data_IF_639067739992
#
_entry.id   IF_639067739992
#
_cell.length_a   1.000
_cell.length_b   1.000
_cell.length_c   1.000
_cell.angle_alpha   90.00
_cell.angle_beta   90.00
_cell.angle_gamma   90.00
#
_symmetry.space_group_name_H-M   'P 1'
#
loop_
_entity.id
_entity.type
_entity.pdbx_description
1 polymer ?
#
# COMPACT_ATOMS: atom_id res chain seq x y z
N UNK A 1 26.91 9.76 -32.15
CA UNK A 1 25.84 8.73 -32.13
C UNK A 1 25.70 7.74 -30.91
N UNK A 2 26.38 7.16 -30.09
CA UNK A 2 26.83 6.41 -29.30
C UNK A 2 26.43 6.68 -27.50
N UNK A 3 26.56 8.06 -27.09
CA UNK A 3 26.65 8.50 -26.20
C UNK A 3 24.41 9.00 -25.88
N UNK A 4 23.98 9.49 -26.81
CA UNK A 4 22.89 9.09 -27.08
C UNK A 4 21.74 8.26 -26.90
N UNK A 5 22.23 7.21 -27.37
CA UNK A 5 21.71 5.27 -27.30
C UNK A 5 21.86 5.01 -25.60
N UNK A 6 23.14 5.37 -25.05
CA UNK A 6 23.53 5.17 -23.90
C UNK A 6 22.75 6.10 -22.84
N UNK A 7 22.37 7.38 -23.30
CA UNK A 7 21.16 7.88 -22.26
C UNK A 7 19.82 7.38 -22.28
N UNK A 8 19.47 7.64 -23.63
CA UNK A 8 18.04 6.69 -23.71
C UNK A 8 18.18 4.97 -23.00
N UNK A 9 18.80 4.42 -22.94
CA UNK A 9 19.05 2.94 -22.41
C UNK A 9 18.97 3.11 -20.51
N UNK A 10 19.81 4.25 -20.40
CA UNK A 10 19.61 4.58 -18.80
C UNK A 10 18.35 5.08 -18.49
N UNK A 11 17.73 5.77 -19.18
CA UNK A 11 16.38 6.73 -19.11
C UNK A 11 15.48 5.76 -18.77
N UNK A 12 15.63 4.81 -19.70
CA UNK A 12 14.15 3.54 -20.04
C UNK A 12 14.55 2.99 -18.34
N UNK A 13 15.28 2.60 -18.42
CA UNK A 13 15.49 1.94 -17.14
C UNK A 13 15.33 2.54 -15.64
N UNK A 14 15.30 3.90 -15.43
CA UNK A 14 15.10 4.64 -14.68
C UNK A 14 13.44 4.48 -14.49
N UNK A 15 12.76 5.04 -15.90
CA UNK A 15 11.32 4.64 -15.91
C UNK A 15 10.79 3.70 -15.42
N UNK A 16 11.17 2.45 -15.60
CA UNK A 16 10.76 1.13 -14.85
C UNK A 16 10.89 0.73 -13.57
N UNK A 17 11.76 1.60 -12.70
CA UNK A 17 12.02 1.35 -10.90
C UNK A 17 11.58 2.37 -10.38
N UNK A 18 10.73 3.08 -10.97
CA UNK A 18 9.37 4.09 -10.39
C UNK A 18 8.32 3.72 -10.44
N UNK A 19 7.53 2.39 -10.81
CA UNK A 19 6.57 2.22 -11.39
C UNK A 19 5.95 1.62 -9.75
N UNK A 20 4.97 2.11 -9.39
CA UNK A 20 4.54 1.88 -7.29
C UNK A 20 4.00 0.32 -7.96
N UNK A 21 4.56 -0.43 -7.68
CA UNK A 21 4.02 -1.90 -7.75
C UNK A 21 2.89 -2.47 -6.44
N UNK A 22 2.34 -1.39 -5.83
CA UNK A 22 1.33 -1.14 -4.75
C UNK A 22 0.49 -0.49 -5.02
N UNK A 23 -0.95 -0.62 -4.61
CA UNK A 23 -2.20 -0.10 -4.76
C UNK A 23 -2.12 1.43 -4.40
N UNK A 24 -1.92 2.67 -5.47
CA UNK A 24 -1.85 4.01 -4.48
C UNK A 24 -2.64 4.58 -3.59
N UNK A 25 -3.48 3.88 -2.55
CA UNK A 25 -3.96 4.39 -1.74
C UNK A 25 -3.37 3.68 -0.18
N UNK A 26 -3.09 4.89 0.72
CA UNK A 26 -2.85 4.20 2.14
C UNK A 26 -3.79 4.10 3.31
N UNK A 27 -3.59 3.27 4.53
CA UNK A 27 -4.51 3.00 5.12
C UNK A 27 -4.95 4.21 5.82
N UNK A 28 -6.17 4.06 6.78
CA UNK A 28 -6.74 5.48 6.94
C UNK A 28 -5.92 5.47 8.26
N UNK A 29 -6.19 6.30 9.21
CA UNK A 29 -5.19 6.92 10.52
C UNK A 29 -6.20 6.34 11.37
N UNK A 30 -5.74 5.47 12.33
CA UNK A 30 -6.51 4.84 13.85
C UNK A 30 -5.96 5.75 14.88
N UNK A 31 -7.18 6.63 14.97
CA UNK A 31 -6.80 7.53 16.59
C UNK A 31 -7.49 6.86 17.62
N UNK A 32 -8.15 5.68 17.88
CA UNK A 32 -8.80 5.08 19.10
C UNK A 32 -8.24 3.65 18.99
N UNK A 33 -7.45 3.01 20.04
CA UNK A 33 -7.35 1.48 19.69
C UNK A 33 -7.98 0.55 21.17
N UNK A 34 -8.44 -0.51 21.15
CA UNK A 34 -8.97 -0.85 21.78
C UNK A 34 -8.17 -1.65 22.50
N UNK A 35 -8.62 -1.61 24.37
CA UNK A 35 -7.83 -2.25 25.38
C UNK A 35 -7.27 -3.38 25.86
N UNK A 36 -7.21 -4.10 24.13
CA UNK A 36 -6.28 -5.38 24.55
C UNK A 36 -5.00 -5.78 24.37
N UNK A 37 -4.50 -6.33 25.45
CA UNK A 37 -3.11 -6.50 24.81
C UNK A 37 -2.69 -7.24 23.73
N UNK A 38 -3.29 -8.02 23.24
CA UNK A 38 -3.16 -8.73 22.19
C UNK A 38 -3.87 -9.36 21.32
N UNK A 39 -4.64 -7.86 20.36
CA UNK A 39 -5.60 -8.25 19.20
C UNK A 39 -5.32 -8.80 18.23
N UNK A 40 -6.51 -9.33 17.93
CA UNK A 40 -6.29 -10.38 16.98
C UNK A 40 -6.21 -10.05 15.61
N UNK A 41 -4.48 -10.23 14.73
CA UNK A 41 -5.15 -9.75 13.42
C UNK A 41 -5.21 -10.94 12.31
N UNK A 42 -6.79 -10.40 11.24
CA UNK A 42 -6.57 -11.07 10.06
C UNK A 42 -5.91 -11.40 9.37
N UNK A 43 -4.87 -9.76 9.33
CA UNK A 43 -3.93 -10.24 8.25
C UNK A 43 -2.29 -9.09 9.06
N UNK A 44 -1.32 -10.05 8.24
CA UNK A 44 -0.20 -9.33 8.70
C UNK A 44 0.41 -8.37 7.42
N UNK A 45 0.42 -9.18 5.74
CA UNK A 45 0.95 -8.00 4.95
C UNK A 45 -0.90 -7.98 4.22
N UNK A 46 -0.05 -7.45 2.70
CA UNK A 46 -1.21 -6.88 1.91
C UNK A 46 -1.50 -7.85 0.78
N UNK A 47 -0.28 -8.77 0.74
CA UNK A 47 -0.49 -10.38 0.02
C UNK A 47 -1.53 -11.34 0.80
N UNK A 48 -2.09 -10.92 1.88
CA UNK A 48 -2.88 -12.02 2.48
C UNK A 48 -3.99 -11.53 2.49
N UNK A 49 -4.35 -10.36 1.60
CA UNK A 49 -5.77 -9.81 1.53
C UNK A 49 -6.28 -10.04 0.08
N UNK A 50 -7.54 -10.39 -0.11
CA UNK A 50 -8.56 -10.22 -1.80
C UNK A 50 -8.05 -9.18 -2.52
N UNK A 51 -8.00 -9.48 -3.76
CA UNK A 51 -7.49 -8.23 -4.33
C UNK A 51 -7.98 -6.88 -4.33
N UNK A 52 -7.09 -5.49 -4.36
CA UNK A 52 -7.91 -4.28 -4.42
C UNK A 52 -8.20 -4.06 -2.74
N UNK A 53 -7.44 -4.66 -1.74
CA UNK A 53 -7.61 -4.66 -0.30
C UNK A 53 -6.14 -4.59 0.03
N UNK A 54 -5.73 -3.77 1.03
CA UNK A 54 -4.49 -3.74 2.12
C UNK A 54 -5.05 -4.21 3.26
N UNK A 55 -3.50 -4.61 4.00
CA UNK A 55 -3.77 -5.13 5.52
C UNK A 55 -3.37 -3.48 6.53
N UNK A 56 -4.07 -3.12 6.86
CA UNK A 56 -4.40 -2.34 7.87
C UNK A 56 -4.92 -2.23 9.30
N UNK A 57 -4.27 -1.40 10.35
CA UNK A 57 -4.59 -1.51 11.25
C UNK A 57 -5.92 -0.76 11.54
N UNK A 58 -6.27 -1.49 12.49
CA UNK A 58 -7.82 -0.73 12.65
C UNK A 58 -8.37 -0.61 14.34
N UNK A 59 -9.54 0.08 14.55
CA UNK A 59 -9.40 0.01 15.92
C UNK A 59 -8.76 -0.93 16.89
N UNK A 60 -9.24 -2.28 16.34
CA UNK A 60 -9.11 -3.70 16.76
C UNK A 60 -8.32 -4.86 16.22
N UNK A 61 -7.02 -4.88 15.90
CA UNK A 61 -6.05 -5.74 15.15
C UNK A 61 -6.10 -4.92 14.02
N UNK A 62 -5.51 -6.13 13.13
CA UNK A 62 -5.40 -5.62 11.85
C UNK A 62 -6.58 -6.50 10.68
N UNK A 63 -6.91 -6.02 9.84
CA UNK A 63 -8.08 -6.03 8.83
C UNK A 63 -7.78 -5.92 7.02
N UNK A 64 -7.93 -6.27 6.60
CA UNK A 64 -8.22 -6.44 4.74
C UNK A 64 -9.27 -5.13 4.90
N UNK A 65 -9.12 -3.75 3.99
CA UNK A 65 -10.14 -3.10 3.77
C UNK A 65 -9.19 -2.57 2.56
N UNK A 66 -10.66 -1.91 2.29
CA UNK A 66 -11.08 -1.60 0.65
C UNK A 66 -10.58 -0.03 1.00
N UNK A 67 -9.88 1.03 0.21
CA UNK A 67 -9.96 2.24 -0.24
C UNK A 67 -10.98 3.04 0.38
N UNK A 68 -10.63 3.56 1.32
CA UNK A 68 -11.93 4.50 1.83
C UNK A 68 -12.53 5.07 0.76
N UNK A 69 -13.89 6.13 0.62
CA UNK A 69 -14.35 7.01 0.03
C UNK A 69 -13.52 8.76 -0.12
N UNK A 70 -13.46 9.02 -1.13
CA UNK A 70 -12.45 10.67 -0.58
C UNK A 70 -13.41 11.56 0.22
N UNK A 71 -14.56 10.95 0.13
CA UNK A 71 -15.59 11.85 0.50
C UNK A 71 -16.18 11.50 1.97
N UNK A 72 -15.84 12.15 2.92
CA UNK A 72 -16.17 12.02 4.37
C UNK A 72 -18.14 11.43 4.00
N UNK A 73 -18.84 10.84 4.19
CA UNK A 73 -19.77 11.08 4.58
C UNK A 73 -20.45 11.01 6.20
#
# INVERSE_FOLDING_TARGET
MKAVAALLLVGMLILWAELPTGSAWSCPPVRFTCALHNPPNRCLVDRQCPRGRKCCRTFCGRKCISKPPAIPV
#
